data_IF_750995249728
#
_entry.id   IF_750995249728
#
_cell.length_a   1.000
_cell.length_b   1.000
_cell.length_c   1.000
_cell.angle_alpha   90.00
_cell.angle_beta   90.00
_cell.angle_gamma   90.00
#
_symmetry.space_group_name_H-M   'P 1'
#
loop_
_entity.id
_entity.type
_entity.pdbx_description
1 polymer ?
#
# COMPACT_ATOMS: atom_id res chain seq x y z
N UNK A 1 -0.20 -10.25 63.00
CA UNK A 1 -0.02 -11.17 62.04
C UNK A 1 -1.63 -12.12 61.79
N UNK A 2 -2.36 -11.20 61.11
CA UNK A 2 -4.05 -12.06 61.32
C UNK A 2 -3.60 -12.58 60.26
N UNK A 3 -4.21 -14.35 60.35
CA UNK A 3 -4.03 -15.55 59.75
C UNK A 3 -5.03 -15.33 58.45
N UNK A 4 -4.19 -15.59 57.51
CA UNK A 4 -5.03 -15.47 56.24
C UNK A 4 -6.02 -16.73 56.15
N UNK A 5 -7.31 -16.37 56.07
CA UNK A 5 -8.27 -17.44 55.61
C UNK A 5 -8.51 -18.35 54.57
N UNK A 6 -8.40 -19.41 54.38
CA UNK A 6 -8.07 -19.69 53.13
C UNK A 6 -9.59 -19.66 52.46
N UNK A 7 -10.33 -18.92 50.97
CA UNK A 7 -10.60 -19.20 50.41
C UNK A 7 -11.26 -20.08 49.90
N UNK A 8 -12.40 -20.80 50.31
CA UNK A 8 -13.02 -22.00 50.37
C UNK A 8 -13.55 -22.74 48.46
N UNK A 9 -13.52 -23.17 47.82
CA UNK A 9 -13.59 -23.24 46.38
C UNK A 9 -15.13 -22.95 46.19
N UNK A 10 -16.15 -23.17 47.49
CA UNK A 10 -17.41 -22.42 47.12
C UNK A 10 -17.64 -21.07 47.62
N UNK A 11 -16.78 -20.81 47.99
CA UNK A 11 -16.44 -19.19 48.50
C UNK A 11 -16.50 -18.33 46.82
N UNK A 12 -15.08 -19.05 46.39
CA UNK A 12 -14.64 -19.10 44.84
C UNK A 12 -15.65 -19.02 43.85
N UNK A 13 -16.34 -19.98 44.08
CA UNK A 13 -17.51 -19.84 42.64
C UNK A 13 -18.25 -19.19 43.20
N UNK A 14 -19.08 -18.72 44.25
CA UNK A 14 -20.24 -17.94 44.62
C UNK A 14 -19.55 -16.41 44.16
N UNK A 15 -18.19 -16.38 44.52
CA UNK A 15 -17.96 -14.67 44.06
C UNK A 15 -18.10 -14.34 43.22
N UNK A 16 -17.33 -15.85 42.34
CA UNK A 16 -16.46 -15.43 40.36
C UNK A 16 -18.23 -15.66 39.66
N UNK A 17 -18.96 -16.89 40.30
CA UNK A 17 -20.78 -16.41 39.90
C UNK A 17 -21.25 -15.48 39.85
N UNK A 18 -20.93 -14.59 40.72
CA UNK A 18 -21.99 -13.08 40.84
C UNK A 18 -21.30 -12.08 39.93
N UNK A 19 -19.85 -12.13 40.14
CA UNK A 19 -19.11 -11.09 39.52
C UNK A 19 -19.03 -11.49 37.79
N UNK A 20 -19.27 -12.86 37.76
CA UNK A 20 -19.50 -12.96 35.96
C UNK A 20 -20.67 -12.81 35.62
N UNK A 21 -22.02 -12.99 35.99
CA UNK A 21 -23.39 -12.63 36.25
C UNK A 21 -23.64 -11.05 36.30
N UNK A 22 -23.32 -9.98 37.02
CA UNK A 22 -23.18 -8.90 36.99
C UNK A 22 -22.42 -7.57 35.97
N UNK A 23 -21.22 -8.36 35.51
CA UNK A 23 -20.78 -8.48 34.14
C UNK A 23 -21.09 -8.56 33.02
N UNK A 24 -22.00 -10.17 32.66
CA UNK A 24 -23.08 -10.56 31.26
C UNK A 24 -24.63 -9.41 31.81
N UNK A 25 -24.69 -9.63 32.90
CA UNK A 25 -26.04 -8.04 32.87
C UNK A 25 -25.72 -6.92 32.37
N UNK A 26 -24.10 -6.16 33.18
CA UNK A 26 -24.48 -4.86 32.53
C UNK A 26 -23.74 -5.11 31.10
N UNK A 27 -23.26 -5.99 30.17
CA UNK A 27 -23.32 -6.02 28.96
C UNK A 27 -24.24 -6.30 28.61
N UNK A 28 -25.47 -6.84 29.03
CA UNK A 28 -26.67 -6.71 28.38
C UNK A 28 -27.61 -5.48 28.07
N UNK A 29 -27.30 -4.97 29.07
CA UNK A 29 -27.82 -3.62 29.53
C UNK A 29 -27.39 -2.51 29.19
N UNK A 30 -25.70 -2.61 28.04
CA UNK A 30 -24.94 -1.48 27.76
C UNK A 30 -25.35 -1.54 26.19
N UNK A 31 -26.02 -2.96 25.92
CA UNK A 31 -26.42 -3.40 24.40
C UNK A 31 -27.19 -1.89 23.45
N UNK A 32 -28.39 -1.62 24.23
CA UNK A 32 -28.98 -0.39 24.08
C UNK A 32 -28.09 0.89 24.30
N UNK A 33 -26.78 1.02 25.14
CA UNK A 33 -26.66 2.49 25.04
C UNK A 33 -24.93 2.59 24.36
N UNK A 34 -24.66 2.03 23.02
CA UNK A 34 -23.74 2.55 22.54
C UNK A 34 -22.54 1.40 21.50
N UNK A 35 -23.35 1.33 20.29
CA UNK A 35 -22.32 1.81 18.98
C UNK A 35 -20.92 2.12 19.51
N UNK A 36 -19.77 1.59 19.59
CA UNK A 36 -18.35 2.59 19.87
C UNK A 36 -18.23 3.45 18.59
N UNK A 37 -18.58 4.14 19.40
CA UNK A 37 -17.85 5.81 18.50
C UNK A 37 -17.16 5.73 17.33
N UNK A 38 -17.99 6.11 15.99
CA UNK A 38 -16.97 5.36 14.76
C UNK A 38 -16.25 6.58 14.87
N UNK A 39 -14.27 6.15 14.72
CA UNK A 39 -13.38 6.94 14.36
C UNK A 39 -13.69 7.78 12.92
N UNK A 40 -13.46 8.98 13.88
CA UNK A 40 -13.79 9.91 12.49
C UNK A 40 -12.53 10.72 11.85
N UNK A 41 -11.38 10.26 12.78
CA UNK A 41 -10.10 11.23 12.33
C UNK A 41 -10.02 11.74 13.27
N UNK A 42 -8.90 12.72 13.12
CA UNK A 42 -8.41 13.79 14.26
C UNK A 42 -9.34 15.13 13.77
N UNK A 43 -9.32 15.52 15.09
CA UNK A 43 -10.01 16.80 14.86
C UNK A 43 -9.29 18.23 14.07
N UNK A 44 -9.84 18.88 13.57
CA UNK A 44 -9.26 20.11 12.42
C UNK A 44 -8.46 19.32 11.00
N UNK A 45 -8.81 17.96 10.75
CA UNK A 45 -8.67 17.38 9.86
C UNK A 45 -10.06 17.12 8.83
N UNK A 46 -10.25 17.29 7.56
CA UNK A 46 -8.14 17.64 6.99
C UNK A 46 -8.21 19.38 6.84
N UNK A 47 -7.11 19.16 6.56
CA UNK A 47 -6.61 21.22 6.88
C UNK A 47 -6.76 22.19 5.95
N UNK A 48 -7.31 21.29 4.35
CA UNK A 48 -7.98 22.07 3.60
C UNK A 48 -8.85 20.98 2.56
N UNK A 49 -9.59 21.46 1.75
CA UNK A 49 -10.60 21.22 0.74
C UNK A 49 -9.98 19.67 0.00
N UNK A 50 -10.25 18.55 0.56
CA UNK A 50 -9.75 17.25 -0.20
C UNK A 50 -10.03 17.10 -1.82
N UNK A 51 -9.01 16.45 -2.63
CA UNK A 51 -9.42 16.48 -3.76
C UNK A 51 -9.40 14.76 -4.11
N UNK A 52 -9.08 14.03 -2.91
CA UNK A 52 -9.42 12.63 -3.09
C UNK A 52 -9.86 12.20 -1.80
N UNK A 53 -10.99 11.02 -1.95
CA UNK A 53 -11.01 10.49 -0.24
C UNK A 53 -10.44 9.18 -0.17
N UNK A 54 -9.90 8.29 -1.25
CA UNK A 54 -9.48 7.31 -1.32
C UNK A 54 -8.42 7.23 -1.88
N UNK A 55 -7.81 6.11 -1.72
CA UNK A 55 -6.06 5.94 -2.42
C UNK A 55 -6.17 4.27 -2.68
N UNK A 56 -5.85 3.71 -4.08
CA UNK A 56 -5.14 2.67 -4.34
C UNK A 56 -3.72 2.64 -4.80
N UNK A 57 -2.76 1.86 -4.20
CA UNK A 57 -1.30 1.63 -4.10
C UNK A 57 -1.21 0.73 -4.85
N UNK A 58 -1.17 0.98 -6.57
CA UNK A 58 -0.01 -0.52 -7.24
C UNK A 58 1.09 -0.44 -7.06
N UNK A 59 1.59 -1.67 -5.62
CA UNK A 59 3.04 -1.35 -5.86
C UNK A 59 3.74 -3.19 -6.28
N UNK A 60 4.51 -2.26 -7.41
CA UNK A 60 5.33 -3.40 -7.84
C UNK A 60 6.77 -3.71 -7.03
N UNK A 61 6.77 -4.55 -5.98
CA UNK A 61 7.90 -5.09 -5.88
C UNK A 61 8.98 -5.76 -6.48
N UNK A 62 10.16 -5.20 -6.08
CA UNK A 62 11.23 -5.80 -6.99
C UNK A 62 12.06 -4.64 -7.62
N UNK A 63 11.45 -3.38 -7.83
CA UNK A 63 11.89 -2.49 -8.79
C UNK A 63 11.85 -2.44 -9.77
N UNK A 64 10.55 -2.12 -10.33
CA UNK A 64 10.14 -2.28 -11.77
C UNK A 64 11.67 -1.25 -12.84
N UNK A 65 11.84 -1.46 -13.73
CA UNK A 65 12.91 -1.15 -14.67
C UNK A 65 12.63 0.00 -15.67
N UNK A 66 12.88 1.28 -15.14
CA UNK A 66 12.07 2.78 -15.61
C UNK A 66 12.90 2.49 -17.33
N UNK A 67 13.46 1.89 -17.88
CA UNK A 67 14.16 1.86 -19.55
C UNK A 67 13.54 0.72 -19.47
N UNK A 68 12.82 -0.21 -19.35
CA UNK A 68 12.02 -0.60 -20.00
C UNK A 68 10.62 -0.93 -20.05
N UNK A 69 9.82 0.35 -19.18
CA UNK A 69 8.56 0.83 -18.89
C UNK A 69 8.44 2.00 -19.88
N UNK A 70 8.77 3.24 -19.24
CA UNK A 70 8.35 4.80 -19.70
C UNK A 70 9.68 5.85 -19.80
N UNK A 71 10.62 5.54 -19.44
CA UNK A 71 11.41 6.37 -19.82
C UNK A 71 12.88 6.20 -21.34
N UNK A 72 12.41 6.03 -22.05
CA UNK A 72 13.08 5.86 -23.38
C UNK A 72 14.46 6.86 -23.54
N UNK A 73 15.46 6.03 -23.77
CA UNK A 73 16.58 7.14 -23.60
C UNK A 73 17.47 6.45 -25.10
N UNK A 74 17.41 7.26 -26.22
CA UNK A 74 17.87 7.14 -27.40
C UNK A 74 19.61 7.15 -27.48
N UNK A 75 20.19 7.72 -26.52
CA UNK A 75 21.27 7.48 -26.15
C UNK A 75 22.10 6.50 -25.56
N UNK A 76 21.65 5.97 -25.03
CA UNK A 76 21.63 4.64 -24.43
C UNK A 76 22.05 3.34 -25.19
N UNK A 77 20.98 3.41 -26.35
CA UNK A 77 21.15 2.22 -27.14
C UNK A 77 22.47 2.16 -28.34
N UNK A 78 23.01 3.34 -28.50
CA UNK A 78 24.14 4.04 -28.77
C UNK A 78 25.45 3.66 -27.94
N UNK A 79 25.20 3.27 -27.08
CA UNK A 79 26.47 2.62 -26.07
C UNK A 79 26.29 1.44 -25.70
N UNK A 80 25.19 0.77 -26.08
CA UNK A 80 25.36 -0.91 -26.01
C UNK A 80 26.49 -1.90 -25.81
N UNK A 81 26.58 -2.11 -24.70
CA UNK A 81 28.05 -2.83 -25.08
C UNK A 81 29.28 -2.08 -24.37
N UNK A 82 29.19 -1.22 -24.89
CA UNK A 82 30.37 -0.14 -24.40
C UNK A 82 30.72 0.14 -22.99
N UNK A 83 31.42 0.56 -22.37
CA UNK A 83 32.19 0.26 -20.65
C UNK A 83 31.47 1.90 -20.41
N UNK A 84 30.88 1.81 -19.17
CA UNK A 84 29.97 2.64 -18.79
C UNK A 84 30.89 4.04 -18.35
N UNK A 85 30.10 5.14 -18.85
CA UNK A 85 31.37 6.40 -18.74
C UNK A 85 31.75 7.03 -16.87
N UNK A 86 32.91 6.76 -16.88
CA UNK A 86 32.97 6.88 -15.20
C UNK A 86 32.16 8.64 -14.73
N UNK A 87 31.95 9.27 -15.66
CA UNK A 87 31.69 10.44 -15.24
C UNK A 87 29.84 10.05 -14.26
N UNK A 88 29.11 9.12 -14.88
CA UNK A 88 28.42 8.68 -14.24
C UNK A 88 28.64 8.06 -12.76
N UNK A 89 29.18 7.21 -12.79
CA UNK A 89 29.33 6.04 -11.73
C UNK A 89 30.71 6.51 -11.03
N UNK A 90 31.55 7.13 -11.15
CA UNK A 90 32.14 7.25 -10.10
C UNK A 90 31.49 8.27 -8.46
N UNK A 91 31.93 7.68 -7.91
CA UNK A 91 31.52 8.07 -6.28
C UNK A 91 29.97 7.35 -6.23
N UNK A 92 29.64 6.79 -6.97
CA UNK A 92 28.16 6.47 -7.05
C UNK A 92 27.94 5.13 -5.95
N UNK A 93 26.81 4.76 -5.33
CA UNK A 93 26.75 4.18 -4.94
C UNK A 93 25.97 2.84 -5.92
N UNK A 94 26.90 1.66 -5.65
CA UNK A 94 26.40 0.65 -6.37
C UNK A 94 25.97 -0.89 -6.14
N UNK A 95 25.10 -1.56 -5.93
CA UNK A 95 24.56 -2.78 -5.50
C UNK A 95 25.71 -3.84 -5.43
N UNK A 96 25.26 -4.81 -5.94
CA UNK A 96 26.00 -6.12 -6.92
C UNK A 96 26.70 -5.88 -7.90
N UNK A 97 26.95 -5.04 -8.43
CA UNK A 97 27.85 -4.83 -9.70
C UNK A 97 29.14 -3.88 -9.27
N UNK A 98 29.33 -3.55 -7.82
CA UNK A 98 30.77 -3.49 -7.28
C UNK A 98 31.45 -4.08 -7.90
N UNK A 99 32.90 -3.69 -8.06
CA UNK A 99 34.44 -4.34 -8.55
C UNK A 99 34.34 -5.13 -10.27
N UNK A 100 32.93 -4.98 -10.45
CA UNK A 100 32.77 -5.46 -12.15
C UNK A 100 33.47 -4.46 -13.12
N UNK A 101 33.87 -5.06 -13.90
CA UNK A 101 33.86 -3.45 -15.57
C UNK A 101 32.22 -3.19 -15.95
N UNK A 102 32.00 -2.38 -15.55
CA UNK A 102 30.59 -1.68 -15.99
C UNK A 102 30.66 -1.50 -17.67
N UNK A 103 29.76 -1.94 -17.81
CA UNK A 103 28.92 -1.99 -19.46
C UNK A 103 27.44 -1.62 -19.54
N UNK A 104 27.45 -0.66 -20.45
CA UNK A 104 26.09 -0.11 -20.68
C UNK A 104 25.29 -1.02 -21.41
N UNK A 105 24.12 -1.25 -20.99
CA UNK A 105 23.20 -1.80 -21.72
C UNK A 105 22.01 -1.31 -22.53
N UNK A 106 21.71 -1.48 -23.69
CA UNK A 106 21.07 -0.90 -24.45
C UNK A 106 19.33 -1.12 -24.12
N UNK A 107 17.91 -0.64 -24.49
CA UNK A 107 16.98 -0.86 -24.28
C UNK A 107 16.83 -2.30 -24.37
N UNK A 108 15.72 -3.17 -23.93
CA UNK A 108 15.81 -4.55 -23.88
C UNK A 108 13.93 -4.76 -24.56
N UNK A 109 13.29 -3.42 -24.42
CA UNK A 109 11.93 -3.13 -24.80
C UNK A 109 11.45 -2.00 -26.12
N UNK A 110 10.66 -2.48 -26.86
CA UNK A 110 10.30 -1.29 -28.15
C UNK A 110 9.43 -0.06 -27.22
N UNK A 111 9.82 1.18 -27.74
CA UNK A 111 9.51 2.29 -27.00
C UNK A 111 8.27 2.97 -28.24
N UNK A 112 6.89 3.56 -28.23
CA UNK A 112 6.59 4.57 -29.26
C UNK A 112 5.61 5.52 -28.28
N UNK A 113 5.22 6.54 -29.37
CA UNK A 113 4.38 7.30 -28.53
C UNK A 113 3.46 6.97 -28.77
N UNK A 114 2.63 7.43 -27.54
CA UNK A 114 1.08 6.94 -27.25
C UNK A 114 0.10 8.17 -26.57
N UNK A 115 -1.11 7.84 -27.16
CA UNK A 115 -1.85 8.97 -26.43
C UNK A 115 -1.97 10.46 -27.00
N UNK A 116 -2.84 11.56 -26.83
CA UNK A 116 -2.96 12.72 -27.71
C UNK A 116 -1.64 13.26 -26.98
N UNK A 117 -1.63 12.74 -25.26
CA UNK A 117 -0.42 13.37 -25.05
C UNK A 117 1.24 13.08 -25.20
N UNK A 118 1.17 12.11 -26.50
CA UNK A 118 2.86 11.71 -26.69
C UNK A 118 3.42 11.07 -25.80
N UNK A 119 3.34 10.48 -24.85
CA UNK A 119 3.93 9.96 -23.77
C UNK A 119 5.04 8.73 -24.65
N UNK A 120 6.39 8.43 -24.17
CA UNK A 120 6.67 7.26 -24.37
C UNK A 120 6.18 6.07 -23.90
N UNK A 121 6.31 4.87 -24.33
CA UNK A 121 5.63 3.81 -23.60
C UNK A 121 5.94 2.83 -24.30
N UNK A 122 6.37 1.42 -23.56
CA UNK A 122 7.07 0.39 -24.10
C UNK A 122 6.17 -0.41 -24.28
N UNK A 123 6.43 -1.63 -25.01
CA UNK A 123 5.55 -2.48 -25.82
C UNK A 123 5.60 -3.84 -25.01
N UNK A 124 6.06 -3.81 -23.99
CA UNK A 124 5.76 -4.59 -22.44
C UNK A 124 4.37 -3.91 -21.96
N UNK A 125 3.89 -3.01 -22.23
CA UNK A 125 2.78 -2.32 -21.50
C UNK A 125 1.88 -1.74 -22.69
N UNK A 126 1.27 -2.32 -23.41
CA UNK A 126 -0.06 -2.18 -24.45
C UNK A 126 -1.28 -1.63 -23.89
N UNK A 127 -1.45 -2.37 -22.34
CA UNK A 127 -2.90 -0.73 -22.13
C UNK A 127 -2.51 -0.06 -21.13
N UNK A 128 -0.98 0.41 -20.32
CA UNK A 128 -0.66 1.22 -20.41
C UNK A 128 -0.91 2.46 -21.41
N UNK A 129 -0.44 2.04 -22.35
CA UNK A 129 -0.20 2.79 -23.71
C UNK A 129 -1.74 3.00 -23.96
N UNK A 130 -2.64 2.42 -23.73
CA UNK A 130 -4.39 2.71 -24.51
C UNK A 130 -4.82 4.11 -23.00
N UNK A 131 -3.89 3.75 -21.94
CA UNK A 131 -4.82 5.20 -20.74
C UNK A 131 -3.54 6.12 -20.46
N UNK A 132 -2.68 5.82 -21.04
CA UNK A 132 -1.51 7.16 -20.95
C UNK A 132 -2.07 8.60 -21.30
N UNK A 133 -3.42 9.24 -21.43
CA UNK A 133 -3.69 10.42 -21.30
C UNK A 133 -4.45 10.48 -19.95
N UNK A 134 -4.45 9.53 -19.27
CA UNK A 134 -5.01 9.47 -17.88
C UNK A 134 -3.92 9.54 -16.88
N UNK A 135 -2.79 9.52 -16.75
CA UNK A 135 -2.03 9.49 -16.09
C UNK A 135 -0.67 10.46 -16.03
N UNK A 136 -0.33 10.71 -14.77
CA UNK A 136 1.05 11.90 -14.86
C UNK A 136 2.19 10.27 -14.51
N UNK A 137 3.03 10.80 -15.24
CA UNK A 137 4.13 9.79 -15.43
C UNK A 137 5.33 10.43 -14.65
N UNK A 138 5.96 10.57 -13.56
CA UNK A 138 6.93 11.01 -13.11
C UNK A 138 8.20 10.27 -13.07
N UNK A 139 9.48 10.91 -14.40
CA UNK A 139 10.49 10.21 -14.57
C UNK A 139 11.70 10.65 -13.71
N UNK A 140 11.79 11.43 -12.45
CA UNK A 140 12.98 11.71 -11.87
C UNK A 140 12.56 11.23 -10.64
N UNK A 141 11.98 10.34 -10.27
CA UNK A 141 11.83 9.78 -9.10
C UNK A 141 12.97 9.25 -8.42
N UNK A 142 13.32 9.37 -6.82
CA UNK A 142 14.83 8.98 -5.87
C UNK A 142 13.95 8.61 -4.70
N UNK A 143 15.53 7.95 -4.37
CA UNK A 143 14.95 7.15 -2.82
C UNK A 143 16.50 7.30 -2.07
N UNK A 144 16.59 6.68 -0.61
CA UNK A 144 18.19 7.21 0.06
C UNK A 144 18.14 5.55 -0.22
N UNK A 145 17.19 4.27 -0.32
CA UNK A 145 17.68 3.06 -0.45
C UNK A 145 17.96 2.02 -1.52
N UNK A 146 19.18 1.37 -1.72
CA UNK A 146 19.92 0.15 -2.73
C UNK A 146 18.90 -0.82 -2.46
N UNK A 147 18.57 -1.22 -1.09
CA UNK A 147 18.32 -2.86 -1.30
C UNK A 147 16.71 -2.82 -0.80
N UNK A 148 16.64 -4.35 -1.33
CA UNK A 148 14.69 -3.60 -1.43
C UNK A 148 14.77 -3.61 0.21
N UNK A 149 14.52 -4.12 0.92
CA UNK A 149 13.98 -4.12 2.37
C UNK A 149 13.71 -2.84 2.93
N UNK A 150 15.20 -1.98 3.08
CA UNK A 150 14.42 -0.60 3.62
C UNK A 150 14.42 0.15 2.33
N UNK A 151 14.57 -0.19 1.07
CA UNK A 151 13.73 0.66 0.32
C UNK A 151 12.58 0.48 0.35
N UNK A 152 11.99 -0.94 0.28
CA UNK A 152 10.33 -0.87 0.86
C UNK A 152 9.67 -0.12 1.94
N UNK A 153 10.98 -0.02 3.20
CA UNK A 153 10.84 0.63 4.30
C UNK A 153 10.44 1.92 3.94
N UNK A 154 11.24 2.91 3.39
CA UNK A 154 11.65 4.13 3.09
C UNK A 154 10.36 4.26 2.71
N UNK A 155 9.32 3.62 1.18
CA UNK A 155 8.49 3.92 -0.04
C UNK A 155 7.39 3.99 1.21
N UNK A 156 6.98 2.68 1.99
CA UNK A 156 5.87 2.86 2.66
C UNK A 156 5.75 3.94 3.95
N UNK A 157 7.06 3.99 4.76
CA UNK A 157 6.40 4.83 5.94
C UNK A 157 7.65 6.24 5.93
N UNK A 158 8.13 6.88 4.74
CA UNK A 158 8.68 7.65 4.75
C UNK A 158 10.16 8.18 5.17
N UNK A 159 10.91 6.61 5.54
CA UNK A 159 12.39 6.21 6.84
C UNK A 159 12.66 4.89 6.38
N UNK A 160 14.01 4.79 6.16
CA UNK A 160 14.79 3.25 6.28
C UNK A 160 14.02 2.36 7.76
N UNK A 161 14.33 3.23 8.38
CA UNK A 161 14.11 3.16 10.22
C UNK A 161 12.57 1.90 10.50
N UNK A 162 12.96 0.59 10.55
CA UNK A 162 11.58 0.06 11.04
C UNK A 162 10.88 0.87 12.28
N UNK A 163 9.69 0.11 12.54
CA UNK A 163 8.80 0.45 13.66
C UNK A 163 8.02 1.74 13.53
N UNK A 164 8.10 2.60 12.22
CA UNK A 164 7.31 3.53 12.12
C UNK A 164 6.01 3.18 10.94
N UNK A 165 5.26 4.49 11.11
CA UNK A 165 3.47 3.73 10.63
C UNK A 165 3.87 4.21 9.15
N UNK A 166 3.40 2.98 8.41
CA UNK A 166 2.75 3.20 6.43
C UNK A 166 1.76 4.90 6.49
N UNK A 167 2.04 4.48 5.28
CA UNK A 167 1.31 6.02 4.33
C UNK A 167 -0.19 5.70 5.05
N UNK A 168 -0.47 4.30 4.56
CA UNK A 168 -2.43 3.74 4.66
C UNK A 168 -2.50 4.00 6.28
N UNK A 169 -1.24 3.89 7.09
CA UNK A 169 -1.69 3.79 8.49
C UNK A 169 -1.83 5.48 9.18
N UNK A 170 -1.09 6.23 8.62
CA UNK A 170 -1.08 7.99 8.50
C UNK A 170 -2.38 8.50 8.10
N UNK A 171 -2.70 7.84 6.94
CA UNK A 171 -4.11 8.32 6.40
C UNK A 171 -5.28 7.91 7.40
N UNK A 172 -5.16 6.46 7.71
CA UNK A 172 -6.19 6.01 8.41
C UNK A 172 -6.35 6.66 10.19
N UNK A 173 -5.22 6.92 10.52
CA UNK A 173 -5.21 7.65 11.91
C UNK A 173 -6.09 8.84 11.63
N UNK A 174 -5.18 10.16 10.54
CA UNK A 174 -5.48 11.00 10.38
C UNK A 174 -7.06 11.78 10.16
N UNK A 175 -7.42 10.83 8.97
CA UNK A 175 -8.84 10.73 8.46
C UNK A 175 -10.07 10.14 9.04
N UNK A 176 -9.41 8.90 9.74
CA UNK A 176 -10.34 7.76 9.72
C UNK A 176 -10.97 7.12 8.85
N UNK A 177 -11.86 6.03 8.92
CA UNK A 177 -12.28 5.07 8.00
C UNK A 177 -14.03 5.51 7.35
N UNK A 178 -14.45 5.40 5.94
CA UNK A 178 -15.90 5.93 6.08
C UNK A 178 -16.59 4.57 6.00
N UNK A 179 -16.56 3.17 6.53
CA UNK A 179 -16.51 2.19 6.10
C UNK A 179 -16.59 1.66 8.10
N UNK A 180 -17.96 1.20 8.19
CA UNK A 180 -17.90 0.67 9.71
C UNK A 180 -17.88 -0.88 9.94
N UNK A 181 -17.85 -1.61 8.78
CA UNK A 181 -17.68 -2.92 9.17
C UNK A 181 -16.69 -3.58 8.46
N UNK A 182 -15.84 -2.82 7.63
CA UNK A 182 -14.40 -3.32 6.98
C UNK A 182 -13.33 -2.36 7.75
N UNK A 183 -11.49 -2.76 7.43
CA UNK A 183 -10.47 -1.99 8.23
C UNK A 183 -10.47 -0.82 6.99
N UNK A 184 -9.88 0.44 7.48
CA UNK A 184 -9.78 1.62 6.55
C UNK A 184 -8.85 1.51 5.83
N UNK A 185 -7.84 0.46 5.91
CA UNK A 185 -6.72 0.01 5.39
C UNK A 185 -6.68 -1.22 5.19
N UNK A 186 -6.48 -1.76 4.02
CA UNK A 186 -6.61 -3.14 3.67
C UNK A 186 -5.65 -3.50 2.65
N UNK A 187 -4.83 -4.68 2.38
CA UNK A 187 -3.70 -5.17 2.31
C UNK A 187 -4.08 -6.06 1.26
N UNK A 188 -3.39 -6.44 -0.17
CA UNK A 188 -3.51 -7.55 -1.09
C UNK A 188 -2.39 -7.95 -1.29
N UNK A 189 -1.88 -9.68 -1.33
CA UNK A 189 -0.65 -9.33 -2.67
C UNK A 189 -0.71 -10.66 -3.80
N UNK A 190 0.02 -10.50 -4.35
CA UNK A 190 0.00 -11.29 -5.43
C UNK A 190 1.29 -11.82 -5.87
N UNK A 191 1.70 -12.47 -7.31
CA UNK A 191 3.08 -12.50 -7.89
C UNK A 191 3.06 -13.33 -9.52
N UNK A 192 3.66 -13.12 -9.89
CA UNK A 192 3.56 -14.18 -11.43
C UNK A 192 4.55 -14.92 -11.46
N UNK A 193 4.83 -16.13 -10.22
CA UNK A 193 5.40 -17.19 -10.03
C UNK A 193 6.91 -17.68 -9.93
N UNK A 194 7.58 -16.74 -9.73
CA UNK A 194 8.89 -16.72 -10.06
C UNK A 194 9.78 -17.09 -8.48
N UNK A 195 9.88 -15.71 -8.19
CA UNK A 195 10.69 -15.42 -7.26
C UNK A 195 10.40 -14.04 -6.50
N UNK A 196 9.10 -14.27 -5.60
CA UNK A 196 8.26 -13.52 -5.23
C UNK A 196 9.35 -12.50 -3.93
N UNK A 197 9.45 -10.92 -3.82
CA UNK A 197 10.43 -10.11 -2.93
C UNK A 197 9.16 -10.35 -1.56
N UNK A 198 10.20 -10.72 -0.81
CA UNK A 198 9.93 -10.52 0.95
C UNK A 198 9.06 -9.35 1.09
N UNK A 199 7.77 -9.19 1.34
CA UNK A 199 7.13 -8.32 1.69
C UNK A 199 6.54 -9.22 3.10
N UNK A 200 6.51 -8.09 4.17
CA UNK A 200 6.32 -8.23 5.49
C UNK A 200 5.09 -7.07 6.22
N UNK A 201 4.85 -7.66 7.38
CA UNK A 201 3.57 -6.66 7.75
C UNK A 201 4.12 -5.25 8.07
N UNK A 202 5.48 -5.42 7.99
CA UNK A 202 6.07 -4.16 8.89
C UNK A 202 5.50 -2.79 7.67
N UNK A 203 5.35 -3.21 6.60
CA UNK A 203 4.94 -2.60 5.80
C UNK A 203 3.66 -2.01 5.30
N UNK A 204 2.60 -2.10 6.51
CA UNK A 204 1.41 -2.21 6.54
C UNK A 204 1.29 -1.63 8.32
N UNK A 205 2.23 -2.06 8.86
CA UNK A 205 1.89 -1.43 10.02
C UNK A 205 1.85 -0.36 10.66
N UNK A 206 1.09 -0.01 12.06
CA UNK A 206 1.03 1.01 12.33
C UNK A 206 1.79 1.51 13.44
N UNK A 207 3.00 1.38 13.37
CA UNK A 207 4.52 1.32 14.21
C UNK A 207 3.84 2.25 15.45
N UNK A 208 4.54 3.30 16.11
CA UNK A 208 3.73 3.98 17.55
C UNK A 208 2.81 4.62 16.97
N UNK A 209 1.78 4.41 16.66
CA UNK A 209 0.39 4.83 16.07
C UNK A 209 -0.37 3.35 16.84
N UNK A 210 -1.56 3.62 17.36
CA UNK A 210 -2.45 2.17 18.01
C UNK A 210 -2.65 1.69 16.68
N UNK A 211 -2.39 0.51 17.32
CA UNK A 211 -2.50 -0.84 16.75
C UNK A 211 -4.12 -0.62 15.31
N UNK A 212 -5.10 -0.30 16.07
CA UNK A 212 -6.21 -0.23 14.99
C UNK A 212 -5.98 0.70 13.24
N UNK A 213 -5.09 1.10 13.57
CA UNK A 213 -4.66 1.95 12.14
C UNK A 213 -3.84 1.17 11.46
N UNK A 214 -3.42 0.22 11.70
CA UNK A 214 -2.85 -0.57 10.69
C UNK A 214 -3.60 -1.47 9.70
N UNK A 215 -2.83 -1.43 8.69
CA UNK A 215 -3.64 -2.97 7.69
C UNK A 215 -3.58 -3.89 7.63
N UNK A 216 -4.56 -4.47 7.22
CA UNK A 216 -5.02 -5.97 7.34
C UNK A 216 -4.53 -6.34 6.32
N UNK A 217 -4.16 -7.19 6.02
CA UNK A 217 -3.84 -7.83 5.01
C UNK A 217 -5.24 -9.07 4.39
N UNK A 218 -5.76 -8.71 3.59
CA UNK A 218 -6.28 -9.94 2.66
C UNK A 218 -6.08 -11.04 1.92
N UNK A 219 -6.26 -12.19 1.80
CA UNK A 219 -5.60 -13.17 1.37
C UNK A 219 -6.41 -13.46 0.07
N UNK A 220 -5.54 -12.90 -1.18
CA UNK A 220 -6.00 -13.50 -2.47
C UNK A 220 -6.54 -15.01 -2.86
N UNK A 221 -6.69 -15.72 -2.09
CA UNK A 221 -6.98 -17.46 -2.23
C UNK A 221 -7.24 -18.07 -0.56
N UNK A 222 -8.68 -19.05 -0.45
CA UNK A 222 -8.44 -19.26 0.22
C UNK A 222 -9.73 -18.73 1.74
N UNK A 223 -9.48 -18.78 2.35
CA UNK A 223 -9.95 -17.58 3.88
C UNK A 223 -9.46 -16.38 3.87
N UNK A 224 -10.41 -15.15 3.22
CA UNK A 224 -9.79 -13.87 2.72
C UNK A 224 -9.54 -13.39 4.17
N UNK A 225 -9.31 -13.71 5.78
CA UNK A 225 -8.56 -13.56 7.00
C UNK A 225 -9.07 -14.69 7.59
N UNK A 226 -7.65 -14.80 8.41
CA UNK A 226 -7.53 -16.25 8.80
C UNK A 226 -8.33 -16.05 10.48
N UNK A 227 -8.96 -17.14 10.73
CA UNK A 227 -9.82 -16.92 11.80
C UNK A 227 -10.92 -16.36 11.84
N UNK A 228 -11.35 -15.82 10.42
CA UNK A 228 -12.81 -15.17 10.35
C UNK A 228 -14.22 -15.91 10.71
N UNK A 229 -13.98 -16.97 10.26
CA UNK A 229 -15.03 -17.69 10.33
C UNK A 229 -15.29 -18.34 11.98
N UNK A 230 -16.62 -18.96 12.43
CA UNK A 230 -16.72 -19.09 13.81
C UNK A 230 -15.95 -20.20 14.06
N UNK A 231 -15.74 -20.71 15.53
CA UNK A 231 -15.19 -22.37 15.57
C UNK A 231 -16.37 -23.26 15.31
N UNK A 232 -16.51 -24.14 15.25
CA UNK A 232 -17.32 -25.16 14.88
C UNK A 232 -18.55 -25.46 15.75
N UNK A 233 -19.49 -25.10 15.90
CA UNK A 233 -20.74 -25.04 17.02
C UNK A 233 -20.98 -23.73 17.71
N UNK A 234 -20.04 -22.61 17.15
CA UNK A 234 -20.17 -21.45 18.06
C UNK A 234 -21.42 -20.85 16.81
N UNK A 235 -22.73 -20.24 17.17
CA UNK A 235 -23.58 -19.32 16.67
C UNK A 235 -22.96 -17.79 16.55
N UNK A 236 -23.33 -16.74 15.42
CA UNK A 236 -23.15 -15.77 15.49
C UNK A 236 -23.38 -14.82 16.59
N UNK A 237 -24.35 -15.22 17.35
CA UNK A 237 -25.43 -14.71 18.15
C UNK A 237 -24.24 -15.04 19.85
N UNK A 238 -23.88 -16.40 19.77
CA UNK A 238 -22.85 -16.87 20.71
C UNK A 238 -21.53 -15.78 20.79
N UNK A 239 -20.71 -15.41 19.71
CA UNK A 239 -19.99 -15.43 18.87
C UNK A 239 -20.07 -13.58 19.85
N UNK A 240 -21.00 -13.08 19.10
CA UNK A 240 -21.69 -11.57 19.84
C UNK A 240 -21.41 -11.60 21.38
N UNK A 241 -22.04 -11.93 22.02
CA UNK A 241 -22.08 -12.31 23.53
C UNK A 241 -20.97 -12.35 24.12
N UNK A 242 -19.66 -13.25 23.46
CA UNK A 242 -18.40 -13.26 23.55
C UNK A 242 -17.76 -12.08 23.68
N UNK A 243 -17.97 -11.58 22.44
CA UNK A 243 -16.95 -10.45 22.23
C UNK A 243 -17.65 -9.30 23.78
N UNK A 244 -19.01 -9.07 23.74
CA UNK A 244 -19.67 -8.02 24.32
C UNK A 244 -18.46 -8.64 25.45
N UNK A 245 -18.58 -9.45 26.66
CA UNK A 245 -18.18 -9.86 27.41
C UNK A 245 -16.43 -9.59 27.81
N UNK A 246 -15.88 -10.11 26.60
CA UNK A 246 -14.28 -10.03 26.47
C UNK A 246 -14.10 -8.02 26.89
N UNK A 247 -15.13 -7.34 25.79
CA UNK A 247 -14.77 -6.05 25.76
C UNK A 247 -15.09 -5.53 26.94
N UNK A 248 -16.26 -5.88 27.76
CA UNK A 248 -16.59 -4.89 29.07
C UNK A 248 -15.28 -5.65 30.26
N UNK A 249 -14.60 -6.72 30.09
CA UNK A 249 -13.98 -7.14 31.22
C UNK A 249 -12.60 -6.30 30.70
N UNK A 250 -12.07 -6.24 29.64
CA UNK A 250 -10.72 -5.23 29.14
C UNK A 250 -11.15 -3.86 29.39
N UNK A 251 -12.64 -3.61 29.25
CA UNK A 251 -12.85 -1.79 29.35
C UNK A 251 -12.28 -1.67 30.78
N UNK A 252 -13.15 -2.67 31.96
CA UNK A 252 -13.34 -2.55 33.35
C UNK A 252 -11.30 -2.32 33.67
N UNK A 253 -11.06 -3.32 33.51
CA UNK A 253 -9.12 -3.80 33.50
C UNK A 253 -8.50 -2.40 32.64
N UNK A 254 -9.36 -1.65 32.33
CA UNK A 254 -8.48 -0.33 31.59
C UNK A 254 -8.58 0.81 32.09
N UNK A 255 -10.30 1.02 32.64
CA UNK A 255 -10.53 2.04 33.72
C UNK A 255 -9.15 2.39 34.68
N UNK A 256 -8.65 1.29 35.22
CA UNK A 256 -7.93 0.91 36.60
C UNK A 256 -6.06 1.51 35.31
N UNK A 257 -5.91 0.59 35.12
CA UNK A 257 -4.38 0.47 33.79
C UNK A 257 -4.20 1.63 33.00
N UNK A 258 -5.20 2.10 32.35
CA UNK A 258 -5.09 3.25 31.53
C UNK A 258 -4.12 3.14 30.23
N UNK A 259 -4.33 1.85 29.52
CA UNK A 259 -3.01 1.37 28.78
C UNK A 259 -4.40 1.43 27.36
N UNK A 260 -3.85 2.57 26.68
CA UNK A 260 -3.63 2.17 24.99
C UNK A 260 -4.26 1.20 24.17
N UNK A 261 -3.57 0.49 24.50
CA UNK A 261 -3.25 -1.14 24.05
C UNK A 261 -4.46 -2.04 24.12
N UNK A 262 -5.60 -1.85 25.46
CA UNK A 262 -6.57 -2.62 25.46
C UNK A 262 -7.46 -2.05 24.55
N UNK A 263 -7.58 -0.44 24.33
CA UNK A 263 -9.01 0.10 23.65
C UNK A 263 -8.73 -0.34 22.60
N UNK A 264 -7.21 -0.69 21.88
CA UNK A 264 -7.21 -1.01 20.39
C UNK A 264 -7.60 -2.53 20.10
N UNK A 265 -7.12 -3.27 21.14
CA UNK A 265 -7.71 -5.17 21.19
C UNK A 265 -8.90 -5.26 21.25
N UNK A 266 -10.15 -4.34 22.16
CA UNK A 266 -11.47 -4.14 21.52
C UNK A 266 -11.92 -3.71 20.72
N UNK A 267 -11.48 -2.93 20.07
CA UNK A 267 -11.47 -2.39 18.64
C UNK A 267 -11.67 -3.26 17.13
N UNK A 268 -10.38 -4.21 17.67
CA UNK A 268 -9.70 -5.48 16.85
C UNK A 268 -11.06 -6.22 16.80
N UNK A 269 -11.16 -6.98 17.93
CA UNK A 269 -12.22 -7.83 18.11
C UNK A 269 -14.19 -7.58 17.97
N UNK A 270 -14.47 -6.46 17.82
CA UNK A 270 -15.22 -5.34 17.60
C UNK A 270 -14.87 -5.53 15.75
N UNK A 271 -13.91 -5.05 15.10
CA UNK A 271 -13.81 -5.03 13.73
C UNK A 271 -14.02 -6.69 13.21
N UNK A 272 -13.13 -7.83 14.11
CA UNK A 272 -12.70 -9.23 13.73
C UNK A 272 -14.34 -9.54 13.48
N UNK A 273 -15.81 -9.61 14.45
CA UNK A 273 -16.86 -9.59 14.20
C UNK A 273 -17.14 -9.43 13.28
N UNK A 274 -17.66 -7.46 12.95
CA UNK A 274 -18.21 -7.37 11.79
C UNK A 274 -18.21 -7.67 10.34
N UNK A 275 -16.38 -7.76 10.40
CA UNK A 275 -15.71 -8.66 9.11
C UNK A 275 -16.24 -9.74 8.66
N UNK A 276 -16.77 -10.88 9.94
CA UNK A 276 -17.50 -12.38 9.72
C UNK A 276 -18.44 -11.99 8.76
N UNK A 277 -19.39 -11.14 8.59
CA UNK A 277 -20.93 -10.76 7.39
C UNK A 277 -20.16 -10.13 6.46
N UNK A 278 -19.04 -8.91 6.57
CA UNK A 278 -19.31 -8.59 4.96
C UNK A 278 -17.86 -9.21 4.30
N UNK A 279 -16.90 -9.23 4.52
CA UNK A 279 -15.70 -10.03 4.27
C UNK A 279 -15.92 -11.07 2.89
N UNK A 280 -16.55 -12.24 3.20
CA UNK A 280 -17.30 -12.77 2.49
C UNK A 280 -17.95 -12.68 0.99
N UNK A 281 -18.85 -11.64 1.14
CA UNK A 281 -19.79 -11.28 -0.15
C UNK A 281 -19.05 -10.27 -0.92
N UNK A 282 -17.87 -9.58 -0.24
CA UNK A 282 -16.87 -8.44 -0.50
C UNK A 282 -15.89 -9.04 -1.25
N UNK A 283 -15.20 -10.23 -0.70
CA UNK A 283 -14.40 -10.78 -1.97
C UNK A 283 -15.02 -12.21 -2.83
N UNK A 284 -15.95 -12.33 -2.78
CA UNK A 284 -16.78 -12.92 -3.72
C UNK A 284 -17.56 -12.95 -5.35
N UNK A 285 -15.71 -12.00 -5.81
CA UNK A 285 -16.34 -11.78 -7.18
C UNK A 285 -17.41 -12.06 -8.11
N UNK A 286 -17.39 -13.68 -8.21
CA UNK A 286 -18.24 -14.67 -8.77
C UNK A 286 -19.28 -13.69 -9.44
N UNK A 287 -20.10 -12.81 -8.45
CA UNK A 287 -21.53 -12.28 -8.49
C UNK A 287 -21.21 -10.99 -9.63
N UNK A 288 -19.92 -10.46 -9.65
CA UNK A 288 -19.85 -9.28 -10.81
C UNK A 288 -20.34 -9.99 -12.19
N UNK A 289 -20.89 -8.87 -13.17
CA UNK A 289 -21.12 -9.03 -14.42
C UNK A 289 -19.93 -9.24 -15.16
N UNK A 290 -20.52 -10.57 -16.21
CA UNK A 290 -19.22 -11.27 -16.81
C UNK A 290 -18.05 -10.14 -17.43
N UNK A 291 -18.99 -8.94 -18.36
CA UNK A 291 -18.11 -8.29 -18.78
C UNK A 291 -17.06 -7.08 -18.41
N UNK A 292 -17.43 -7.20 -16.95
CA UNK A 292 -16.60 -6.68 -15.67
C UNK A 292 -15.37 -7.34 -15.40
N UNK A 293 -15.84 -9.10 -15.20
CA UNK A 293 -14.55 -10.16 -15.01
C UNK A 293 -14.16 -10.06 -16.20
N UNK A 294 -14.12 -9.75 -17.48
CA UNK A 294 -13.79 -10.04 -18.64
C UNK A 294 -13.28 -8.95 -18.64
N UNK A 295 -13.62 -7.61 -18.45
CA UNK A 295 -12.72 -6.31 -18.59
C UNK A 295 -11.04 -6.32 -18.17
N UNK A 296 -11.50 -7.24 -16.60
CA UNK A 296 -10.36 -7.14 -15.78
C UNK A 296 -9.28 -8.49 -16.22
N UNK A 297 -9.77 -9.25 -16.94
CA UNK A 297 -9.12 -10.24 -16.96
C UNK A 297 -9.57 -11.59 -15.74
N UNK A 298 -10.21 -10.79 -14.62
CA UNK A 298 -10.56 -11.36 -13.07
C UNK A 298 -11.06 -12.96 -13.59
N UNK A 299 -10.74 -13.59 -12.55
CA UNK A 299 -11.38 -15.03 -11.98
C UNK A 299 -12.00 -15.65 -10.83
N UNK A 300 -13.07 -15.88 -10.48
CA UNK A 300 -13.28 -16.03 -9.29
C UNK A 300 -12.40 -17.53 -8.39
N UNK A 301 -11.41 -16.65 -7.65
CA UNK A 301 -10.32 -17.43 -6.74
C UNK A 301 -8.97 -17.49 -6.90
N UNK A 302 -8.92 -17.41 -8.27
CA UNK A 302 -7.44 -17.31 -8.93
C UNK A 302 -6.17 -16.90 -8.25
N UNK A 303 -6.42 -15.79 -6.99
CA UNK A 303 -5.59 -15.06 -6.54
C UNK A 303 -4.46 -14.41 -7.33
N UNK A 304 -4.80 -13.80 -8.64
CA UNK A 304 -4.83 -12.92 -9.25
C UNK A 304 -4.44 -10.90 -9.12
N UNK A 305 -3.35 -10.58 -9.73
CA UNK A 305 -3.61 -8.87 -9.28
C UNK A 305 -4.60 -8.70 -10.21
N UNK A 306 -5.35 -9.58 -11.06
CA UNK A 306 -6.32 -8.91 -11.68
C UNK A 306 -7.96 -8.60 -10.75
N UNK A 307 -8.01 -10.23 -10.27
CA UNK A 307 -8.82 -10.12 -8.90
C UNK A 307 -8.52 -9.27 -8.34
N UNK A 308 -7.64 -9.10 -7.78
CA UNK A 308 -6.98 -8.18 -6.50
C UNK A 308 -7.50 -6.54 -6.83
N UNK A 309 -7.48 -6.26 -8.33
CA UNK A 309 -7.41 -5.01 -8.40
C UNK A 309 -9.35 -4.76 -8.64
N UNK A 310 -9.99 -5.46 -8.82
CA UNK A 310 -11.15 -5.68 -8.80
C UNK A 310 -11.25 -5.92 -7.69
N UNK A 311 -11.05 -7.10 -6.47
CA UNK A 311 -11.23 -6.41 -5.34
C UNK A 311 -11.19 -4.88 -4.97
N UNK A 312 -9.72 -4.11 -4.93
CA UNK A 312 -9.82 -2.95 -4.29
C UNK A 312 -11.06 -2.06 -5.02
N UNK A 313 -11.65 -2.31 -5.84
CA UNK A 313 -12.69 -1.44 -6.73
C UNK A 313 -13.56 -1.35 -5.43
N UNK A 314 -14.10 -2.77 -5.18
CA UNK A 314 -15.24 -3.66 -4.63
C UNK A 314 -15.12 -3.06 -2.71
N UNK A 315 -13.45 -2.76 -2.66
CA UNK A 315 -13.21 -2.11 -1.30
C UNK A 315 -13.97 -0.82 -1.05
N UNK A 316 -13.02 0.17 -2.42
CA UNK A 316 -13.54 1.44 -2.17
C UNK A 316 -15.15 1.64 -2.36
N UNK A 317 -15.93 0.95 -2.97
CA UNK A 317 -17.51 1.34 -2.66
C UNK A 317 -18.21 1.29 -1.48
N UNK A 318 -17.25 0.07 -0.82
CA UNK A 318 -17.34 -0.33 0.56
C UNK A 318 -17.12 0.88 1.41
N UNK A 319 -16.46 2.00 1.28
CA UNK A 319 -15.80 2.78 2.03
C UNK A 319 -14.50 2.81 2.46
N UNK A 320 -13.50 1.38 1.99
CA UNK A 320 -12.26 1.69 2.48
C UNK A 320 -11.34 2.69 1.64
N UNK A 321 -10.85 3.53 2.70
CA UNK A 321 -9.97 4.50 2.61
C UNK A 321 -8.57 4.26 1.68
N UNK A 322 -7.96 3.06 2.05
CA UNK A 322 -6.43 3.14 1.50
C UNK A 322 -6.64 1.33 1.20
N UNK A 323 -6.27 1.16 0.19
CA UNK A 323 -6.01 -0.36 -0.67
C UNK A 323 -4.24 0.01 -1.15
N UNK A 324 -4.21 -0.96 -0.77
CA UNK A 324 -2.49 -1.38 -1.31
C UNK A 324 -2.50 -2.78 -1.79
N UNK A 325 -1.77 -2.88 -2.97
CA UNK A 325 -1.92 -4.08 -3.96
C UNK A 325 -0.10 -4.45 -4.27
N UNK A 326 0.44 -5.72 -3.66
CA UNK A 326 1.78 -5.81 -3.61
C UNK A 326 1.61 -6.77 -4.99
N UNK A 327 2.15 -6.56 -6.30
CA UNK A 327 2.79 -7.72 -7.06
C UNK A 327 4.45 -7.81 -6.82
N UNK A 328 4.58 -9.02 -6.27
CA UNK A 328 5.76 -9.30 -6.09
C UNK A 328 6.98 -10.20 -6.46
N UNK A 329 7.00 -9.58 -7.80
CA UNK A 329 8.17 -10.45 -9.15
C UNK A 329 9.29 -9.65 -9.81
N UNK A 330 9.44 -8.08 -9.64
CA UNK A 330 9.83 -7.30 -10.27
C UNK A 330 11.41 -7.34 -10.54
N UNK A 331 12.15 -8.08 -9.22
CA UNK A 331 13.74 -7.90 -9.04
C UNK A 331 14.36 -8.72 -10.36
N UNK A 332 14.47 -8.16 -11.22
CA UNK A 332 15.51 -8.60 -12.62
C UNK A 332 16.82 -8.58 -13.23
N UNK A 333 17.68 -9.09 -12.02
CA UNK A 333 18.89 -9.18 -12.47
C UNK A 333 19.59 -10.20 -13.86
N UNK A 334 18.68 -11.00 -13.98
CA UNK A 334 18.90 -11.13 -15.15
C UNK A 334 17.71 -12.08 -15.91
N UNK A 335 17.40 -12.48 -17.29
CA UNK A 335 16.13 -13.00 -18.26
C UNK A 335 15.27 -11.87 -18.15
N UNK A 336 15.41 -10.25 -18.06
CA UNK A 336 14.89 -8.92 -18.03
C UNK A 336 13.68 -9.52 -18.46
N UNK A 337 13.88 -9.53 -20.27
CA UNK A 337 12.99 -9.22 -20.84
C UNK A 337 11.77 -10.69 -20.53
N UNK A 338 12.12 -12.04 -20.33
CA UNK A 338 10.97 -12.90 -20.09
C UNK A 338 10.42 -12.69 -18.69
N UNK A 339 11.00 -12.11 -17.66
CA UNK A 339 10.25 -11.88 -16.56
C UNK A 339 9.10 -10.49 -16.22
N UNK A 340 10.14 -9.40 -17.42
CA UNK A 340 9.13 -8.56 -18.12
C UNK A 340 7.63 -8.60 -18.66
N UNK A 341 7.93 -9.92 -19.50
CA UNK A 341 6.44 -10.43 -19.99
C UNK A 341 5.66 -11.02 -19.23
N UNK A 342 6.27 -11.67 -18.05
CA UNK A 342 5.51 -12.38 -16.84
C UNK A 342 4.98 -11.32 -16.02
N UNK A 343 5.54 -10.26 -15.70
CA UNK A 343 5.10 -9.88 -14.71
C UNK A 343 4.18 -8.13 -15.15
N UNK A 344 4.24 -7.68 -16.70
CA UNK A 344 3.34 -7.12 -17.43
C UNK A 344 2.32 -7.78 -17.34
N UNK A 345 2.49 -8.97 -18.42
CA UNK A 345 1.37 -9.88 -18.68
C UNK A 345 0.44 -10.00 -17.57
N UNK A 346 0.93 -10.05 -16.27
CA UNK A 346 0.11 -10.08 -15.00
C UNK A 346 -0.93 -8.83 -14.39
N UNK A 347 -0.30 -7.67 -14.84
CA UNK A 347 -0.65 -6.36 -14.22
C UNK A 347 -1.06 -5.27 -15.44
N UNK A 348 -0.51 -5.40 -16.61
CA UNK A 348 -0.98 -4.07 -17.44
C UNK A 348 -2.24 -4.51 -17.90
N UNK A 349 -3.03 -5.25 -18.23
CA UNK A 349 -4.51 -4.97 -18.13
C UNK A 349 -5.26 -4.77 -17.26
N UNK A 350 -4.85 -5.63 -15.84
CA UNK A 350 -5.75 -5.40 -14.89
C UNK A 350 -5.89 -3.91 -14.10
N UNK A 351 -4.66 -3.23 -14.30
CA UNK A 351 -4.27 -1.81 -14.22
C UNK A 351 -5.28 -1.01 -14.89
N UNK A 352 -5.12 -0.85 -16.21
CA UNK A 352 -6.08 -0.27 -17.07
C UNK A 352 -6.94 -0.50 -16.60
N UNK A 353 -8.00 -1.92 -16.75
CA UNK A 353 -9.19 -1.92 -16.81
C UNK A 353 -10.03 -1.32 -15.20
N UNK A 354 -8.54 -1.52 -13.93
CA UNK A 354 -9.57 -0.97 -12.72
C UNK A 354 -9.39 0.66 -13.28
N UNK A 355 -8.61 1.38 -13.67
CA UNK A 355 -8.98 2.73 -13.65
C UNK A 355 -9.74 3.04 -15.11
N UNK A 356 -10.35 2.56 -15.81
CA UNK A 356 -11.16 2.04 -16.84
C UNK A 356 -12.92 2.31 -15.87
N UNK A 357 -12.51 0.92 -15.40
CA UNK A 357 -13.83 1.03 -14.16
C UNK A 357 -14.01 2.02 -13.22
N UNK A 358 -13.26 2.66 -12.26
CA UNK A 358 -13.44 3.67 -11.63
C UNK A 358 -13.36 5.10 -12.56
N UNK A 359 -13.33 5.05 -13.68
CA UNK A 359 -13.90 6.32 -14.37
C UNK A 359 -15.44 5.99 -14.95
N UNK A 360 -15.94 4.70 -15.45
CA UNK A 360 -16.91 4.42 -16.06
C UNK A 360 -17.92 4.91 -14.56
N UNK A 361 -17.52 4.61 -13.57
CA UNK A 361 -17.95 4.36 -12.04
C UNK A 361 -18.37 6.25 -11.61
N UNK A 362 -17.91 6.94 -12.26
CA UNK A 362 -17.24 8.40 -11.56
C UNK A 362 -16.21 8.32 -10.47
N UNK A 363 -16.14 7.43 -9.75
CA UNK A 363 -15.05 6.95 -8.92
C UNK A 363 -13.52 7.36 -9.37
N UNK A 364 -13.20 7.83 -9.89
CA UNK A 364 -11.63 8.24 -10.56
C UNK A 364 -11.51 9.84 -9.74
N UNK A 365 -12.43 10.36 -9.85
CA UNK A 365 -12.37 11.87 -9.83
C UNK A 365 -12.49 12.20 -7.94
N UNK A 366 -12.28 11.14 -7.36
CA UNK A 366 -12.61 11.42 -5.82
C UNK A 366 -11.36 9.98 -5.69
N UNK A 367 -11.06 8.95 -6.21
CA UNK A 367 -9.66 8.11 -5.87
C UNK A 367 -8.78 8.73 -6.99
N UNK A 368 -7.35 8.39 -5.81
CA UNK A 368 -6.20 8.44 -6.28
C UNK A 368 -5.57 6.57 -6.86
N UNK A 369 -4.64 7.03 -7.63
CA UNK A 369 -4.34 5.16 -7.78
C UNK A 369 -2.97 5.58 -8.14
N UNK A 370 -2.12 4.96 -7.57
CA UNK A 370 -0.65 5.45 -7.87
C UNK A 370 -0.08 4.08 -8.50
N UNK A 371 1.02 4.02 -9.13
CA UNK A 371 1.90 2.51 -9.52
C UNK A 371 3.43 2.89 -9.24
N UNK A 372 3.72 2.05 -8.58
CA UNK A 372 5.16 1.77 -8.50
C UNK A 372 5.96 1.52 -7.74
N UNK A 373 7.53 1.12 -7.56
CA UNK A 373 8.35 0.40 -6.57
C UNK A 373 9.33 1.24 -5.98
N UNK A 374 9.91 0.53 -5.28
CA UNK A 374 10.63 1.13 -3.94
C UNK A 374 11.76 1.95 -4.50
N UNK A 375 12.53 1.63 -6.31
CA UNK A 375 13.72 2.29 -6.51
C UNK A 375 13.46 1.63 -8.03
N UNK A 376 14.16 1.92 -8.82
CA UNK A 376 14.52 2.04 -10.32
C UNK A 376 15.58 0.76 -10.67
N UNK A 377 16.35 1.11 -12.09
CA UNK A 377 17.26 -0.21 -12.65
C UNK A 377 18.50 0.40 -13.20
N UNK A 378 19.75 -0.07 -12.64
CA UNK A 378 20.85 0.99 -13.73
C UNK A 378 20.75 0.67 -15.07
N UNK A 379 21.24 1.84 -15.75
CA UNK A 379 21.62 1.35 -17.65
C UNK A 379 22.99 0.53 -18.11
N UNK A 380 23.13 -0.09 -16.83
CA UNK A 380 24.36 -1.30 -16.75
C UNK A 380 23.94 -2.87 -16.85
N UNK A 381 24.55 -3.38 -17.85
CA UNK A 381 25.03 -4.77 -17.44
C UNK A 381 25.02 -5.50 -16.71
N UNK A 382 23.49 -6.42 -16.12
CA UNK A 382 23.93 -7.59 -15.08
C UNK A 382 23.27 -8.43 -15.62
N UNK A 383 23.73 -9.47 -16.01
CA UNK A 383 23.64 -11.30 -16.04
C UNK A 383 23.92 -12.61 -15.63
N UNK A 384 22.76 -13.18 -14.95
CA UNK A 384 22.81 -14.35 -14.53
C UNK A 384 22.00 -15.28 -15.72
N UNK A 385 22.71 -15.41 -16.58
CA UNK A 385 21.17 -16.66 -17.45
C UNK A 385 21.15 -15.62 -18.83
N UNK A 386 21.03 -14.14 -18.54
CA UNK A 386 20.56 -13.39 -19.50
C UNK A 386 20.92 -12.38 -18.80
N UNK A 387 20.26 -11.14 -20.11
CA UNK A 387 20.49 -9.95 -19.42
C UNK A 387 19.01 -9.57 -18.52
N UNK A 388 19.97 -8.74 -17.58
CA UNK A 388 19.23 -8.16 -16.53
C UNK A 388 19.71 -6.49 -15.81
N UNK A 389 19.51 -5.94 -14.89
CA UNK A 389 19.83 -4.83 -14.70
C UNK A 389 20.00 -4.90 -13.38
N UNK A 390 21.01 -3.82 -12.40
CA UNK A 390 20.93 -3.68 -11.33
C UNK A 390 20.23 -2.81 -10.42
N UNK A 391 20.25 -2.79 -9.07
CA UNK A 391 19.38 -1.85 -8.15
C UNK A 391 19.72 -0.51 -8.91
N UNK A 392 18.80 0.47 -8.77
CA UNK A 392 19.59 2.27 -8.75
C UNK A 392 18.56 2.88 -8.33
N UNK A 393 19.08 3.76 -7.63
CA UNK A 393 18.28 4.86 -6.61
C UNK A 393 17.74 6.21 -7.20
N UNK A 394 18.53 6.72 -8.35
CA UNK A 394 18.98 8.03 -8.46
C UNK A 394 17.99 8.07 -9.92
N UNK A 395 17.31 7.28 -9.90
CA UNK A 395 16.43 7.78 -11.38
C UNK A 395 15.63 6.49 -11.24
N UNK A 396 14.20 6.54 -11.26
CA UNK A 396 13.02 5.55 -11.45
C UNK A 396 11.77 6.40 -11.98
N UNK A 397 11.23 5.81 -12.31
CA UNK A 397 9.34 6.37 -12.80
C UNK A 397 8.44 5.75 -11.97
N UNK A 398 7.68 6.22 -11.85
CA UNK A 398 6.52 5.95 -11.01
C UNK A 398 5.13 6.96 -11.64
N UNK A 399 4.05 6.49 -11.50
CA UNK A 399 2.90 7.28 -12.10
C UNK A 399 1.44 7.71 -11.32
N UNK A 400 0.98 8.36 -11.32
CA UNK A 400 -0.50 9.08 -10.69
C UNK A 400 -1.60 9.25 -11.62
N UNK A 401 -2.67 8.60 -10.94
CA UNK A 401 -4.07 9.00 -11.77
C UNK A 401 -4.95 9.23 -10.64
N UNK A 402 -5.86 10.22 -11.12
CA UNK A 402 -7.19 10.01 -10.84
C UNK A 402 -7.18 11.62 -9.68
N UNK A 403 -7.99 12.07 -8.98
CA UNK A 403 -8.83 13.13 -8.50
C UNK A 403 -7.28 14.06 -8.06
N UNK A 404 -7.56 15.30 -8.61
CA UNK A 404 -6.38 16.43 -8.36
C UNK A 404 -5.12 16.49 -9.40
N UNK A 405 -4.96 15.06 -10.53
CA UNK A 405 -4.16 14.57 -10.89
C UNK A 405 -4.04 15.13 -12.28
N UNK A 406 -3.21 15.98 -12.92
CA UNK A 406 -3.61 16.27 -14.74
C UNK A 406 -2.70 14.72 -15.50
N UNK A 407 -4.33 14.64 -16.06
CA UNK A 407 -3.59 13.34 -17.28
C UNK A 407 -2.49 13.93 -18.51
N UNK A 408 -2.15 12.91 -19.08
CA UNK A 408 -1.29 12.95 -19.82
C UNK A 408 -0.27 14.12 -19.84
N UNK A 409 0.49 13.72 -18.83
CA UNK A 409 1.33 14.27 -18.44
C UNK A 409 2.36 13.70 -18.12
N UNK A 410 4.30 13.95 -18.84
CA UNK A 410 5.46 13.76 -18.23
C UNK A 410 5.71 14.95 -17.48
N UNK A 411 6.58 14.48 -16.04
CA UNK A 411 7.42 15.00 -15.22
C UNK A 411 8.57 14.73 -14.45
N UNK A 412 9.56 15.88 -14.53
CA UNK A 412 10.97 15.31 -14.55
C UNK A 412 11.60 14.35 -16.05
N UNK A 413 12.81 14.84 -15.62
CA UNK A 413 13.46 13.86 -16.83
C UNK A 413 14.90 12.97 -15.84
N UNK A 414 15.08 11.87 -16.66
CA UNK A 414 16.42 11.55 -15.87
C UNK A 414 17.60 11.57 -16.93
N UNK A 415 19.44 11.91 -16.93
CA UNK A 415 19.74 12.03 -17.77
C UNK A 415 19.42 11.25 -19.13
N UNK A 416 20.72 11.67 -20.22
CA UNK A 416 20.69 10.94 -21.57
C UNK A 416 20.72 9.36 -21.54
N UNK A 417 21.11 8.13 -19.83
CA UNK A 417 21.20 7.23 -19.72
C UNK A 417 20.43 6.70 -19.21
N UNK A 418 19.25 7.60 -18.18
CA UNK A 418 18.51 6.79 -17.34
C UNK A 418 19.02 6.92 -16.05
N UNK A 419 20.08 7.19 -15.82
CA UNK A 419 20.93 7.27 -14.74
C UNK A 419 20.86 8.40 -13.38
N UNK A 420 20.84 9.09 -13.42
CA UNK A 420 20.34 10.34 -12.79
C UNK A 420 18.82 10.89 -13.17
N UNK A 421 18.08 11.17 -11.77
CA UNK A 421 17.45 12.41 -12.28
C UNK A 421 18.13 13.78 -12.34
N UNK A 422 17.80 14.16 -13.28
CA UNK A 422 18.34 15.05 -14.27
C UNK A 422 17.46 16.55 -13.84
N UNK A 423 16.53 16.43 -14.32
CA UNK A 423 15.16 17.75 -13.93
C UNK A 423 14.21 17.58 -12.93
N UNK A 424 13.68 18.52 -12.33
CA UNK A 424 12.24 18.32 -11.46
C UNK A 424 12.59 17.49 -10.47
N UNK A 425 13.57 16.93 -9.85
CA UNK A 425 13.69 15.38 -8.84
C UNK A 425 12.70 15.02 -7.83
N UNK A 426 12.10 14.23 -7.33
CA UNK A 426 10.62 13.70 -7.08
C UNK A 426 10.98 12.85 -5.90
N UNK A 427 11.52 13.36 -4.44
CA UNK A 427 11.91 12.20 -3.68
C UNK A 427 10.86 11.48 -3.29
N UNK A 428 11.07 10.30 -2.85
CA UNK A 428 9.75 9.35 -2.20
C UNK A 428 9.23 10.39 -1.46
N UNK A 429 9.81 10.96 0.07
CA UNK A 429 9.17 12.31 0.79
C UNK A 429 8.23 13.31 -0.01
N UNK A 430 8.70 13.58 -1.25
CA UNK A 430 7.71 14.34 -1.82
C UNK A 430 6.47 13.67 -2.69
N UNK A 431 6.57 12.62 -2.85
CA UNK A 431 4.99 11.80 -3.32
C UNK A 431 4.36 11.52 -2.49
N UNK A 432 4.87 11.32 -0.73
CA UNK A 432 4.00 11.53 0.42
C UNK A 432 3.67 12.58 0.31
N UNK A 433 4.16 13.30 0.58
CA UNK A 433 3.69 14.88 0.88
C UNK A 433 2.26 15.41 -0.36
N UNK A 434 2.78 14.80 -1.45
CA UNK A 434 1.59 15.12 -2.77
C UNK A 434 0.59 14.28 -2.05
N UNK A 435 0.77 13.18 -2.03
CA UNK A 435 -0.22 12.26 -1.64
C UNK A 435 -0.94 12.69 -0.31
N UNK A 436 -0.56 13.19 0.78
CA UNK A 436 -1.18 14.06 1.84
C UNK A 436 -2.08 15.28 1.53
N UNK A 437 -1.73 15.84 0.69
CA UNK A 437 -1.92 17.43 0.12
C UNK A 437 -3.39 16.80 -0.89
N UNK A 438 -3.57 16.16 -1.83
CA UNK A 438 -4.83 15.26 -2.35
C UNK A 438 -5.61 14.92 -1.31
N UNK A 439 -5.16 14.40 -0.07
CA UNK A 439 -5.93 14.08 0.93
C UNK A 439 -6.73 15.39 2.10
N UNK A 440 -5.98 16.12 1.54
CA UNK A 440 -6.34 17.78 2.30
C UNK A 440 -5.60 17.65 3.83
N UNK A 441 -4.75 17.34 3.85
CA UNK A 441 -3.67 17.04 4.67
C UNK A 441 -2.49 18.24 4.26
N UNK A 442 -2.12 18.75 5.25
CA UNK A 442 -0.54 19.75 5.27
C UNK A 442 0.16 18.59 6.03
N UNK A 443 1.57 18.12 5.10
CA UNK A 443 1.77 17.46 5.46
C UNK A 443 2.82 18.10 6.68
N UNK A 444 2.96 19.46 6.56
CA UNK A 444 3.91 19.61 7.12
C UNK A 444 3.46 20.21 9.28
N UNK A 445 2.22 19.96 9.22
CA UNK A 445 1.34 20.31 10.26
C UNK A 445 0.75 18.72 10.90
N UNK A 446 0.89 17.93 9.97
CA UNK A 446 0.46 16.72 10.41
C UNK A 446 1.54 15.67 10.83
N UNK A 447 1.35 15.67 12.45
CA UNK A 447 2.17 14.67 13.21
C UNK A 447 1.54 14.08 14.26
N UNK A 448 2.39 13.41 14.99
CA UNK A 448 2.29 12.67 16.57
C UNK A 448 3.51 13.34 17.24
N UNK A 449 3.32 13.91 18.81
CA UNK A 449 4.52 13.40 19.29
C UNK A 449 4.54 12.03 20.20
N UNK A 450 5.69 11.57 19.42
CA UNK A 450 5.90 10.30 20.14
C UNK A 450 7.71 10.03 20.56
N UNK A 451 7.70 9.67 21.90
CA UNK A 451 8.96 10.14 22.98
C UNK A 451 9.51 11.22 22.98
N UNK A 452 9.29 12.38 22.82
CA UNK A 452 9.41 13.86 22.75
C UNK A 452 9.71 14.49 21.40
N UNK A 453 9.63 13.36 20.62
CA UNK A 453 9.54 13.90 19.13
C UNK A 453 8.65 14.26 18.32
N UNK A 454 8.47 15.18 17.51
CA UNK A 454 6.96 15.37 16.83
C UNK A 454 7.49 14.87 15.49
N UNK A 455 6.93 13.66 14.90
CA UNK A 455 6.76 12.51 14.48
C UNK A 455 5.92 12.72 13.01
N UNK A 456 6.34 12.33 11.69
CA UNK A 456 5.70 12.66 10.25
C UNK A 456 5.71 11.80 9.56
N UNK A 457 4.69 11.38 8.68
CA UNK A 457 5.47 10.03 7.39
C UNK A 457 6.76 11.38 6.44
N UNK A 458 6.42 12.15 6.45
CA UNK A 458 7.43 13.03 5.50
C UNK A 458 9.04 13.32 6.33
N UNK A 459 9.15 12.73 7.40
CA UNK A 459 10.02 12.93 8.10
C UNK A 459 10.96 14.32 8.50
N UNK A 460 11.90 14.95 8.75
CA UNK A 460 12.89 15.84 9.14
C UNK A 460 13.32 16.65 7.79
N UNK A 461 13.19 15.96 7.21
CA UNK A 461 14.24 16.24 5.92
C UNK A 461 13.40 17.04 5.00
N UNK A 462 13.65 18.22 4.24
CA UNK A 462 12.78 19.14 3.51
C UNK A 462 12.13 17.93 2.28
N UNK A 463 10.69 18.42 1.99
CA UNK A 463 10.19 17.93 1.82
C UNK A 463 8.93 18.91 0.96
N UNK A 464 8.82 18.28 -0.41
CA UNK A 464 7.57 19.67 -0.91
C UNK A 464 6.46 18.85 -1.32
N UNK A 465 4.59 19.68 -2.07
CA UNK A 465 4.25 19.07 -2.81
C UNK A 465 4.65 19.18 -4.08
N UNK A 466 4.38 18.51 -4.83
CA UNK A 466 4.58 18.43 -6.39
C UNK A 466 3.39 19.06 -7.25
N UNK A 467 3.43 20.61 -7.10
CA UNK A 467 2.44 20.89 -7.35
C UNK A 467 1.80 20.96 -8.65
N UNK A 468 3.13 20.65 -10.01
CA UNK A 468 3.16 20.49 -11.16
C UNK A 468 2.35 19.88 -11.57
N UNK A 469 2.29 18.43 -10.84
CA UNK A 469 1.53 17.37 -11.64
C UNK A 469 -0.15 17.31 -11.39
N UNK A 470 -0.42 18.74 -10.32
CA UNK A 470 -2.07 18.90 -9.62
C UNK A 470 -2.98 19.34 -10.62
N UNK A 471 -4.03 19.31 -11.00
CA UNK A 471 -5.02 20.15 -11.19
C UNK A 471 -5.40 21.11 -10.89
#
# INVERSE_FOLDING_TARGET
MQPFHPLTRRSFLTTSGVALSTVALDAILARDAGAAEKYRGLAGLPHHAPKVKRVIYLYMSGGPSHLETFDYKPGLDKLDGKPMPESFTKGQPIAQLQGTKLKVQGHLAKFAKHGKSGQWVSDFLPYHAKMVDDIAIIRSMVTDQINHDPAHTMMNTGTAISGRPSMGSWVNYGLGSECDDLPGFVVMTSFAGRNPQPISQRMWDSGFLPGRFQGVEFNSTGDPVYYLRNPKGVSAAQQRDLVDVVGELDRHRNAVAKNSEVDTRISQYEMAFKMQASVPDLMDISKEPKDVLELYGAKPGDGSFASNCLTARRLLERGVRFVQLYHRDWDHHGDLVKYMHLCCGATDRATWALLTDLKRRGMLDDTLVIWGGEFGRTPMFQGKGGPGRDHHIKGFSMWLAGGGVKGGIGYGATDELGYHAAEDVVHVRDLHATVLHLLGIDHAKFGVKYQGLDMKLTGVEPSRVVKEILA
#
